data_IF_195360105161
#
_entry.id   IF_195360105161
#
_cell.length_a   1.000
_cell.length_b   1.000
_cell.length_c   1.000
_cell.angle_alpha   90.00
_cell.angle_beta   90.00
_cell.angle_gamma   90.00
#
_symmetry.space_group_name_H-M   'P 1'
#
loop_
_entity.id
_entity.type
_entity.pdbx_description
1 polymer ?
#
# COMPACT_ATOMS: atom_id res chain seq x y z
N UNK A 1 7.39 -4.15 -16.77
CA UNK A 1 7.82 -3.40 -15.56
C UNK A 1 7.43 -4.27 -14.62
N UNK A 2 8.21 -5.23 -13.79
CA UNK A 2 7.57 -6.09 -12.98
C UNK A 2 7.55 -5.47 -11.86
N UNK A 3 6.48 -5.93 -10.86
CA UNK A 3 6.34 -5.17 -9.46
C UNK A 3 7.07 -5.82 -8.51
N UNK A 4 7.85 -4.05 -7.88
CA UNK A 4 8.78 -4.31 -7.01
C UNK A 4 8.44 -3.30 -5.47
N UNK A 5 8.78 -4.36 -4.63
CA UNK A 5 9.53 -5.86 -3.90
C UNK A 5 8.51 -6.97 -4.47
N UNK A 6 8.76 -8.00 -4.64
CA UNK A 6 8.48 -9.40 -4.95
C UNK A 6 7.52 -9.54 -4.00
N UNK A 7 5.95 -10.39 -4.61
CA UNK A 7 4.80 -10.72 -4.32
C UNK A 7 4.96 -11.70 -2.87
N UNK A 8 5.95 -12.26 -2.95
CA UNK A 8 6.67 -13.05 -2.22
C UNK A 8 7.07 -12.60 -0.55
N UNK A 9 7.74 -10.91 -0.59
CA UNK A 9 7.70 -10.41 0.60
C UNK A 9 6.48 -9.40 1.16
N UNK A 10 5.81 -9.26 -0.19
CA UNK A 10 4.61 -8.86 0.74
C UNK A 10 3.49 -9.57 1.08
N UNK A 11 4.10 -10.87 0.69
CA UNK A 11 3.12 -12.03 1.27
C UNK A 11 3.48 -12.68 2.90
N UNK A 12 5.08 -11.88 3.08
CA UNK A 12 5.13 -12.27 4.78
C UNK A 12 4.45 -11.41 5.52
N UNK A 13 3.53 -10.41 4.75
CA UNK A 13 3.59 -9.27 5.76
C UNK A 13 1.95 -9.36 5.81
N UNK A 14 1.19 -9.83 4.84
CA UNK A 14 0.53 -9.82 4.29
C UNK A 14 -0.11 -11.36 3.98
N UNK A 15 -0.77 -12.56 4.49
CA UNK A 15 -0.51 -14.14 3.98
C UNK A 15 -1.71 -14.11 3.03
N UNK A 16 -2.28 -13.22 2.82
CA UNK A 16 -3.73 -13.51 2.17
C UNK A 16 -3.44 -12.80 0.91
N UNK A 17 -3.47 -13.65 -0.44
CA UNK A 17 -3.35 -11.99 -1.78
C UNK A 17 -4.71 -11.54 -1.98
N UNK A 18 -5.50 -11.85 -1.82
CA UNK A 18 -7.26 -11.08 -1.47
C UNK A 18 -6.93 -9.89 -0.71
N UNK A 19 -6.77 -9.99 0.51
CA UNK A 19 -6.30 -8.74 1.73
C UNK A 19 -5.22 -8.16 0.79
N UNK A 20 -4.26 -8.59 0.50
CA UNK A 20 -2.66 -7.74 0.07
C UNK A 20 -3.11 -6.93 -0.60
N UNK A 21 -4.48 -7.75 -1.86
CA UNK A 21 -4.97 -6.54 -2.86
C UNK A 21 -5.49 -5.19 -2.22
N UNK A 22 -6.57 -5.49 -1.26
CA UNK A 22 -7.29 -4.37 -0.47
C UNK A 22 -6.65 -3.64 0.48
N UNK A 23 -5.63 -4.15 0.85
CA UNK A 23 -4.35 -3.20 1.64
C UNK A 23 -3.65 -2.27 0.86
N UNK A 24 -3.30 -2.88 -0.47
CA UNK A 24 -2.47 -2.02 -0.96
C UNK A 24 -2.99 -0.93 -1.75
N UNK A 25 -4.62 -1.24 -2.23
CA UNK A 25 -5.57 -0.77 -3.02
C UNK A 25 -5.91 0.57 -1.83
N UNK A 26 -6.38 0.43 -1.03
CA UNK A 26 -6.92 1.14 0.71
C UNK A 26 -5.50 2.00 0.73
N UNK A 27 -4.12 1.52 1.02
CA UNK A 27 -3.10 2.87 1.59
C UNK A 27 -2.73 3.57 0.09
N UNK A 28 -2.77 2.78 -1.18
CA UNK A 28 -2.53 3.75 -2.55
C UNK A 28 -3.42 4.88 -2.58
N UNK A 29 -4.62 4.86 -1.99
CA UNK A 29 -5.68 5.51 -1.75
C UNK A 29 -5.75 6.96 -0.56
N UNK A 30 -4.87 6.37 0.34
CA UNK A 30 -4.78 7.78 1.50
C UNK A 30 -3.49 8.33 0.99
N UNK A 31 -2.63 7.38 0.08
CA UNK A 31 -1.20 8.01 -0.06
C UNK A 31 -1.64 9.59 -1.29
N UNK A 32 -2.73 9.09 -2.31
CA UNK A 32 -3.06 9.75 -3.14
C UNK A 32 -3.89 10.91 -2.81
N UNK A 33 -4.77 10.69 -1.70
CA UNK A 33 -5.38 11.79 -0.87
C UNK A 33 -4.56 12.94 0.02
N UNK A 34 -3.32 12.54 0.55
CA UNK A 34 -2.50 13.12 1.40
C UNK A 34 -1.92 13.76 0.55
N UNK A 35 -1.11 13.38 -0.47
CA UNK A 35 -0.23 14.39 -1.48
C UNK A 35 -1.30 15.67 -2.23
N UNK A 36 -2.69 15.08 -2.48
CA UNK A 36 -3.98 15.97 -3.07
C UNK A 36 -4.31 17.04 -1.87
N UNK A 37 -4.42 17.10 -1.12
CA UNK A 37 -4.49 17.67 0.11
C UNK A 37 -3.90 18.68 0.74
N UNK A 38 -2.28 17.92 0.39
CA UNK A 38 -1.44 18.99 1.15
C UNK A 38 -0.44 19.58 0.03
N UNK A 39 -1.47 18.96 -1.15
CA UNK A 39 -0.37 20.11 -2.59
C UNK A 39 0.79 19.65 -3.02
N UNK A 40 1.51 18.64 -2.82
CA UNK A 40 2.67 17.90 -3.41
C UNK A 40 2.56 17.20 -4.57
N UNK A 41 3.31 17.19 -5.24
CA UNK A 41 3.33 16.02 -6.48
C UNK A 41 4.13 14.64 -5.71
N UNK A 42 3.77 13.56 -6.52
CA UNK A 42 4.25 12.68 -5.73
C UNK A 42 4.96 12.08 -7.49
N UNK A 43 6.57 11.42 -6.97
CA UNK A 43 7.67 10.94 -7.62
C UNK A 43 7.14 9.71 -8.24
N UNK A 44 6.41 8.99 -7.18
CA UNK A 44 5.88 7.53 -7.71
C UNK A 44 4.29 7.57 -7.78
N UNK A 45 4.38 6.01 -8.30
CA UNK A 45 2.67 5.95 -8.38
C UNK A 45 2.10 5.44 -6.90
N UNK A 46 1.31 6.42 -6.25
CA UNK A 46 0.97 5.68 -5.04
C UNK A 46 0.12 4.34 -4.76
N UNK A 47 0.32 3.75 -5.75
CA UNK A 47 0.10 2.04 -5.68
C UNK A 47 1.60 1.69 -5.34
N UNK A 48 3.01 2.20 -6.41
CA UNK A 48 4.07 1.98 -5.91
C UNK A 48 4.67 2.38 -4.72
N UNK A 49 4.51 3.15 -4.27
CA UNK A 49 4.65 3.57 -2.71
C UNK A 49 4.15 2.50 -1.60
N UNK A 50 2.80 2.53 -1.78
CA UNK A 50 2.34 1.38 -0.79
C UNK A 50 3.26 0.34 -0.89
N UNK A 51 2.80 -0.81 -1.89
CA UNK A 51 3.87 -1.72 -2.26
C UNK A 51 5.06 -1.62 -1.35
N UNK A 52 6.00 -0.71 -1.18
CA UNK A 52 6.92 -0.32 -0.57
C UNK A 52 6.97 -0.91 0.44
N UNK A 53 5.70 0.48 1.15
CA UNK A 53 5.24 0.44 2.68
C UNK A 53 4.98 -0.87 3.48
N UNK A 54 4.34 -1.68 2.78
CA UNK A 54 4.12 -2.89 3.29
C UNK A 54 4.90 -3.80 3.32
N UNK A 55 5.70 -3.91 2.21
CA UNK A 55 6.89 -4.58 2.14
C UNK A 55 7.76 -4.12 3.46
N UNK A 56 7.96 -2.77 3.66
CA UNK A 56 8.90 -2.79 5.21
C UNK A 56 8.25 -2.75 6.33
N UNK A 57 6.77 -2.76 6.06
CA UNK A 57 6.25 -3.43 7.41
C UNK A 57 5.81 -1.47 8.09
N UNK A 58 5.71 -0.93 7.37
CA UNK A 58 5.04 0.83 8.15
C UNK A 58 3.62 0.70 7.64
N UNK A 59 3.05 -0.04 7.63
CA UNK A 59 1.24 -0.06 7.12
C UNK A 59 0.87 -0.77 8.38
N UNK A 60 0.03 -0.02 8.96
CA UNK A 60 -0.78 -0.82 9.96
C UNK A 60 -1.95 -1.61 9.10
N UNK A 61 -2.11 -2.84 9.55
CA UNK A 61 -2.57 -4.07 8.35
C UNK A 61 -3.94 -3.89 9.17
N UNK A 62 -4.63 -3.33 10.46
CA UNK A 62 -5.80 -3.13 11.01
C UNK A 62 -7.13 -2.72 10.17
N UNK A 63 -6.99 -3.42 9.27
CA UNK A 63 -8.46 -3.27 8.48
C UNK A 63 -9.88 -2.76 9.26
N UNK A 64 -9.98 -1.17 9.18
CA UNK A 64 -10.75 -0.73 9.90
C UNK A 64 -12.03 -1.89 9.85
N UNK A 65 -12.39 -2.23 11.38
CA UNK A 65 -13.79 -3.18 10.91
C UNK A 65 -14.43 -2.15 11.07
N UNK A 66 -15.36 -2.37 10.10
CA UNK A 66 -16.14 -1.84 9.28
C UNK A 66 -17.43 -1.98 10.20
N UNK A 67 -17.81 -1.25 11.31
CA UNK A 67 -19.11 -1.03 12.01
C UNK A 67 -20.08 -0.34 12.06
#
# INVERSE_FOLDING_TARGET
MMLYPAMKDLLKQVPSRYQLVNVVAHRAREIAADADEQGYPLNDKPVSIAIREIAEGKVDLSVPEQH
#
